data_IF_238019026424
#
_entry.id   IF_238019026424
#
_cell.length_a   1.000
_cell.length_b   1.000
_cell.length_c   1.000
_cell.angle_alpha   90.00
_cell.angle_beta   90.00
_cell.angle_gamma   90.00
#
_symmetry.space_group_name_H-M   'P 1'
#
loop_
_entity.id
_entity.type
_entity.pdbx_description
1 polymer ?
#
# COMPACT_ATOMS: atom_id res chain seq x y z
N UNK A 1 -16.10 4.68 14.86
CA UNK A 1 -14.71 5.26 15.47
C UNK A 1 -13.86 4.34 15.69
N UNK A 2 -13.55 3.96 14.10
CA UNK A 2 -12.51 2.76 13.92
C UNK A 2 -10.70 3.04 14.52
N UNK A 3 -11.18 3.15 15.84
CA UNK A 3 -9.41 2.24 16.12
C UNK A 3 -8.78 1.09 15.15
N UNK A 4 -8.03 1.53 14.66
CA UNK A 4 -7.11 0.19 14.07
C UNK A 4 -6.53 -0.34 15.64
N UNK A 5 -6.76 -1.59 15.22
CA UNK A 5 -6.79 -2.74 16.20
C UNK A 5 -4.84 -3.06 16.19
N UNK A 6 -4.11 -2.07 16.77
CA UNK A 6 -2.90 -2.11 16.79
C UNK A 6 -2.68 -3.85 18.21
N UNK A 7 -2.93 -4.47 17.66
CA UNK A 7 -2.02 -5.83 18.69
C UNK A 7 -0.60 -4.83 18.71
N UNK A 8 -0.90 -5.00 20.08
CA UNK A 8 0.73 -3.51 20.67
C UNK A 8 2.02 -4.16 20.66
N UNK A 9 2.64 -3.31 19.56
CA UNK A 9 4.31 -3.53 19.41
C UNK A 9 4.36 -4.72 18.94
N UNK A 10 3.73 -5.57 18.20
CA UNK A 10 4.19 -7.22 17.66
C UNK A 10 3.78 -7.51 16.33
N UNK A 11 3.82 -6.78 14.88
CA UNK A 11 3.88 -7.18 13.54
C UNK A 11 4.40 -6.01 12.80
N UNK A 12 4.11 -4.97 13.27
CA UNK A 12 4.53 -3.90 12.71
C UNK A 12 6.14 -3.41 13.40
N UNK A 13 6.08 -3.61 14.93
CA UNK A 13 7.67 -3.38 15.14
C UNK A 13 8.52 -5.32 14.37
N UNK A 14 8.01 -5.91 14.21
CA UNK A 14 8.55 -6.95 14.15
C UNK A 14 8.89 -7.19 12.49
N UNK A 15 8.43 -6.84 11.76
CA UNK A 15 8.83 -6.55 10.04
C UNK A 15 9.94 -5.55 9.94
N UNK A 16 9.42 -4.31 10.25
CA UNK A 16 10.45 -3.05 10.53
C UNK A 16 9.98 -2.26 9.03
N UNK A 17 9.86 -3.09 7.81
CA UNK A 17 9.77 -2.51 6.37
C UNK A 17 8.63 -3.10 6.16
N UNK A 18 7.45 -2.65 4.86
CA UNK A 18 6.91 -2.88 4.01
C UNK A 18 5.34 -3.45 4.55
N UNK A 19 4.95 -2.27 5.46
CA UNK A 19 4.25 -2.81 6.69
C UNK A 19 2.54 -3.05 5.38
N UNK A 20 2.30 -2.50 4.45
CA UNK A 20 1.32 -2.74 3.63
C UNK A 20 1.01 -3.88 3.29
N UNK A 21 2.18 -4.37 2.37
CA UNK A 21 1.93 -5.64 1.82
C UNK A 21 2.10 -6.77 2.75
N UNK A 22 2.24 -7.00 3.61
CA UNK A 22 1.74 -7.84 4.95
C UNK A 22 0.45 -7.86 5.18
N UNK A 23 -0.03 -7.09 5.64
CA UNK A 23 -1.39 -6.38 5.74
C UNK A 23 -2.53 -6.73 4.74
N UNK A 24 -2.16 -6.55 3.51
CA UNK A 24 -2.68 -6.79 2.42
C UNK A 24 -2.52 -8.07 2.14
N UNK A 25 -1.26 -9.06 2.14
CA UNK A 25 -1.12 -10.09 2.13
C UNK A 25 -2.82 -11.31 2.85
N UNK A 26 -2.39 -10.90 4.39
CA UNK A 26 -2.91 -11.46 5.61
C UNK A 26 -3.93 -10.82 5.58
N UNK A 27 -5.06 -10.19 4.87
CA UNK A 27 -6.61 -9.74 4.54
C UNK A 27 -7.17 -10.35 3.80
N UNK A 28 -6.36 -11.03 2.19
CA UNK A 28 -6.45 -11.68 1.76
C UNK A 28 -6.42 -13.35 2.24
N UNK A 29 -5.93 -13.93 3.24
CA UNK A 29 -5.81 -14.60 3.95
C UNK A 29 -7.05 -15.05 4.68
N UNK A 30 -7.41 -13.91 5.41
CA UNK A 30 -8.89 -13.87 6.07
C UNK A 30 -10.12 -13.94 5.89
N UNK A 31 -10.23 -13.20 4.58
CA UNK A 31 -11.13 -13.53 3.31
C UNK A 31 -11.42 -14.87 3.16
N UNK A 32 -9.92 -15.66 2.74
CA UNK A 32 -10.02 -16.91 2.09
C UNK A 32 -10.90 -17.73 3.23
N UNK A 33 -10.26 -17.61 4.81
CA UNK A 33 -10.39 -18.50 5.93
C UNK A 33 -11.85 -17.93 6.58
N UNK A 34 -12.34 -16.88 5.90
CA UNK A 34 -14.01 -16.45 6.18
C UNK A 34 -14.41 -16.73 5.35
N UNK A 35 -14.32 -17.51 3.90
CA UNK A 35 -15.03 -18.48 2.77
C UNK A 35 -15.23 -19.68 3.40
N UNK A 36 -14.37 -20.34 4.05
CA UNK A 36 -14.62 -21.59 4.54
C UNK A 36 -14.93 -21.57 6.09
N UNK A 37 -15.60 -20.67 6.45
CA UNK A 37 -16.55 -20.66 7.69
C UNK A 37 -15.99 -20.01 9.08
N UNK A 38 -14.14 -20.08 8.95
CA UNK A 38 -13.71 -19.19 9.98
C UNK A 38 -13.96 -18.33 10.24
N UNK A 39 -14.53 -18.05 11.49
CA UNK A 39 -14.93 -16.36 12.06
C UNK A 39 -15.12 -14.83 10.92
N UNK A 40 -16.07 -15.58 10.10
CA UNK A 40 -16.30 -14.79 9.17
C UNK A 40 -16.62 -13.39 9.24
N UNK A 41 -17.59 -13.04 9.92
CA UNK A 41 -17.72 -11.65 10.28
C UNK A 41 -16.72 -10.86 10.84
N UNK A 42 -15.70 -11.57 11.80
CA UNK A 42 -14.67 -10.56 12.29
C UNK A 42 -13.01 -10.79 10.91
N UNK A 43 -13.07 -11.74 10.57
CA UNK A 43 -12.42 -11.72 9.67
C UNK A 43 -12.61 -10.73 8.01
N UNK A 44 -14.02 -10.77 7.98
CA UNK A 44 -14.31 -10.12 6.68
C UNK A 44 -14.07 -8.48 7.32
N UNK A 45 -14.47 -7.90 8.46
CA UNK A 45 -14.53 -6.46 8.80
C UNK A 45 -12.83 -6.36 8.99
N UNK A 46 -12.14 -6.95 9.75
CA UNK A 46 -11.00 -6.99 9.84
C UNK A 46 -9.68 -6.72 8.33
N UNK A 47 -10.25 -7.72 7.69
CA UNK A 47 -9.83 -7.23 5.95
C UNK A 47 -10.36 -6.17 5.70
N UNK A 48 -11.45 -5.86 5.67
CA UNK A 48 -11.74 -4.22 5.14
C UNK A 48 -10.88 -3.33 5.84
N UNK A 49 -10.97 -3.47 7.12
CA UNK A 49 -10.10 -2.12 7.66
C UNK A 49 -8.67 -2.13 7.51
N UNK A 50 -7.94 -3.12 6.83
CA UNK A 50 -6.48 -3.07 6.59
C UNK A 50 -6.62 -2.69 4.50
N UNK A 51 -7.57 -2.79 3.86
CA UNK A 51 -7.61 -2.50 2.94
C UNK A 51 -8.06 -0.96 2.55
N UNK A 52 -8.95 -0.88 3.76
CA UNK A 52 -9.43 0.45 3.92
C UNK A 52 -8.62 1.99 3.92
N UNK A 53 -7.44 0.79 5.01
CA UNK A 53 -6.05 1.92 5.25
C UNK A 53 -5.72 2.25 4.37
N UNK A 54 -5.15 1.27 3.41
CA UNK A 54 -4.54 1.65 2.34
C UNK A 54 -5.11 2.52 1.30
N UNK A 55 -6.36 2.05 1.19
CA UNK A 55 -7.27 2.88 0.02
C UNK A 55 -7.42 4.48 0.53
N UNK A 56 -7.04 4.75 1.69
CA UNK A 56 -7.33 6.10 2.45
C UNK A 56 -8.77 6.34 3.61
N UNK A 57 -8.32 5.71 4.83
CA UNK A 57 -10.03 5.68 5.78
C UNK A 57 -8.85 7.02 6.80
N UNK A 58 -7.65 6.67 6.71
CA UNK A 58 -6.50 7.71 7.45
C UNK A 58 -6.72 8.92 7.07
N UNK A 59 -7.22 9.58 6.28
CA UNK A 59 -6.86 10.90 5.25
C UNK A 59 -6.28 10.77 4.46
N UNK A 60 -5.65 9.89 3.83
CA UNK A 60 -4.58 9.66 2.30
C UNK A 60 -4.14 8.42 2.18
N UNK A 61 -3.98 8.07 0.90
CA UNK A 61 -4.27 6.55 0.23
C UNK A 61 -2.36 6.29 0.17
N UNK A 62 -2.72 5.07 -0.62
CA UNK A 62 -0.95 4.63 -0.20
C UNK A 62 -0.52 4.09 -1.25
N UNK A 63 -2.07 3.95 -2.23
CA UNK A 63 -1.92 3.45 -4.01
C UNK A 63 -1.88 4.85 -4.65
N UNK A 64 -0.94 4.74 -5.37
CA UNK A 64 -0.44 5.39 -6.21
C UNK A 64 -1.33 6.02 -7.14
N UNK A 65 -1.86 7.20 -7.42
CA UNK A 65 -2.98 7.58 -8.24
C UNK A 65 -3.87 7.61 -8.23
N UNK A 66 -4.41 6.66 -6.91
CA UNK A 66 -6.16 6.88 -6.65
C UNK A 66 -6.10 7.62 -4.97
N UNK A 67 -7.95 7.75 -4.78
CA UNK A 67 -8.14 8.62 -3.02
C UNK A 67 -7.29 9.62 -3.24
N UNK A 68 -7.48 10.30 -1.69
CA UNK A 68 -6.77 11.42 -1.26
C UNK A 68 -5.60 11.51 -1.34
N UNK A 69 -4.54 12.36 -1.65
CA UNK A 69 -3.44 12.57 -1.42
C UNK A 69 -2.78 11.49 -1.56
N UNK A 70 -2.54 10.61 -2.43
CA UNK A 70 -1.77 9.77 -3.16
C UNK A 70 -0.39 9.79 -3.10
N UNK A 71 0.69 8.76 -2.80
CA UNK A 71 2.15 8.79 -3.45
C UNK A 71 2.57 9.42 -4.60
N UNK A 72 3.11 10.43 -4.41
CA UNK A 72 3.77 11.04 -6.23
C UNK A 72 5.37 10.65 -6.64
N UNK A 73 5.84 10.26 -5.60
CA UNK A 73 7.57 9.95 -5.90
C UNK A 73 7.59 8.62 -5.43
N UNK A 74 6.68 7.27 -6.36
CA UNK A 74 7.33 6.01 -5.73
C UNK A 74 9.03 5.64 -6.24
N UNK A 75 9.43 4.84 -5.15
CA UNK A 75 10.70 4.20 -5.89
C UNK A 75 10.51 3.47 -6.72
N UNK A 76 10.39 3.99 -8.28
CA UNK A 76 10.17 3.10 -9.60
C UNK A 76 10.76 3.86 -10.65
N UNK A 77 11.71 3.78 -11.12
CA UNK A 77 12.79 3.87 -11.97
C UNK A 77 12.02 4.72 -13.70
N UNK A 78 11.30 3.73 -14.24
CA UNK A 78 10.41 3.93 -15.24
C UNK A 78 9.26 5.24 -15.40
N UNK A 79 9.08 5.33 -13.78
CA UNK A 79 7.48 6.06 -13.82
C UNK A 79 8.65 8.05 -13.09
N UNK A 80 9.88 7.58 -12.50
CA UNK A 80 10.80 9.09 -13.00
C UNK A 80 11.22 9.43 -13.77
N UNK A 81 11.53 8.81 -15.35
CA UNK A 81 11.96 9.17 -15.97
C UNK A 81 10.63 10.48 -16.63
N UNK A 82 11.32 11.17 -17.26
CA UNK A 82 10.84 11.89 -18.34
C UNK A 82 10.27 11.61 -19.51
N UNK A 83 9.34 12.01 -19.92
CA UNK A 83 8.63 11.60 -21.47
C UNK A 83 10.01 11.52 -22.64
N UNK A 84 9.81 10.59 -23.35
CA UNK A 84 11.21 10.81 -24.31
C UNK A 84 10.70 12.04 -25.29
N UNK A 85 11.55 12.71 -26.39
CA UNK A 85 12.69 11.85 -26.58
C UNK A 85 14.11 12.37 -25.13
N UNK A 86 13.43 12.99 -23.76
CA UNK A 86 14.80 13.41 -23.13
C UNK A 86 15.06 12.09 -22.76
N UNK A 87 16.48 12.25 -22.32
CA UNK A 87 17.19 11.05 -21.95
C UNK A 87 17.12 11.23 -20.34
N UNK A 88 16.79 9.84 -19.67
CA UNK A 88 16.59 9.40 -18.46
C UNK A 88 17.69 8.22 -17.83
N UNK A 89 18.51 9.13 -17.07
CA UNK A 89 19.10 8.84 -16.39
C UNK A 89 19.48 8.46 -14.91
N UNK A 90 20.42 8.30 -13.70
CA UNK A 90 20.44 8.33 -12.45
C UNK A 90 20.12 9.46 -11.63
N UNK A 91 19.88 10.68 -12.76
CA UNK A 91 19.57 12.32 -11.95
C UNK A 91 18.21 12.58 -12.05
N UNK A 92 17.35 11.62 -12.72
CA UNK A 92 16.00 11.39 -13.03
C UNK A 92 15.60 10.83 -11.44
N UNK A 93 16.23 9.83 -10.83
CA UNK A 93 15.81 9.21 -9.61
C UNK A 93 16.22 9.82 -8.16
N UNK A 94 16.82 10.92 -8.36
CA UNK A 94 17.00 11.95 -7.43
C UNK A 94 15.94 13.50 -7.86
N UNK A 95 14.98 13.50 -8.29
CA UNK A 95 14.86 14.87 -8.72
C UNK A 95 13.72 15.06 -7.93
N UNK A 96 13.96 16.85 -7.50
CA UNK A 96 12.83 17.03 -6.33
C UNK A 96 11.59 16.61 -7.09
N UNK A 97 9.87 16.75 -6.24
CA UNK A 97 8.88 16.98 -6.73
C UNK A 97 8.60 15.60 -7.26
N UNK A 98 7.13 15.28 -7.83
CA UNK A 98 6.49 14.04 -8.12
C UNK A 98 7.14 13.50 -9.32
N UNK A 99 6.79 11.98 -9.62
CA UNK A 99 7.52 10.82 -11.01
C UNK A 99 6.56 11.88 -11.72
N UNK A 100 7.15 11.84 -13.48
CA UNK A 100 6.42 12.63 -14.79
C UNK A 100 5.62 11.36 -14.99
N UNK A 101 5.60 10.33 -14.14
CA UNK A 101 4.35 9.35 -14.78
C UNK A 101 3.91 8.92 -13.67
N UNK A 102 2.44 8.42 -13.09
CA UNK A 102 1.78 8.48 -12.47
C UNK A 102 1.87 6.71 -12.25
N UNK A 103 2.23 5.79 -11.34
CA UNK A 103 2.48 4.91 -11.77
C UNK A 103 0.99 4.07 -10.84
N UNK A 104 -0.18 4.10 -12.11
CA UNK A 104 -1.29 3.44 -11.06
C UNK A 104 -1.45 2.65 -10.70
N UNK A 105 -2.44 2.65 -9.62
CA UNK A 105 -2.43 1.13 -8.31
C UNK A 105 -1.38 -0.07 -7.98
N UNK A 106 0.00 1.05 -8.17
CA UNK A 106 0.90 0.77 -6.72
C UNK A 106 0.79 0.75 -5.60
N UNK A 107 0.80 0.01 -5.14
CA UNK A 107 0.78 0.16 -3.55
C UNK A 107 2.13 0.36 -2.96
N UNK A 108 2.37 1.29 -2.16
CA UNK A 108 3.29 1.58 -1.64
C UNK A 108 4.35 0.50 -0.27
N UNK A 109 5.02 1.17 -0.35
CA UNK A 109 6.09 -0.15 1.31
C UNK A 109 5.17 0.88 2.59
N UNK A 110 4.72 1.75 2.25
CA UNK A 110 3.56 2.48 3.56
C UNK A 110 4.67 3.50 4.95
N UNK A 111 3.56 3.61 5.74
CA UNK A 111 4.25 4.22 6.81
C UNK A 111 5.23 3.41 7.84
N UNK A 112 6.08 4.18 8.58
CA UNK A 112 6.47 3.16 9.97
C UNK A 112 5.34 3.03 10.93
N UNK A 113 6.13 2.27 11.86
CA UNK A 113 5.49 2.00 13.19
C UNK A 113 4.67 2.82 13.94
N UNK A 114 5.17 4.02 13.65
CA UNK A 114 4.30 5.42 14.45
C UNK A 114 3.70 5.74 13.74
N UNK A 115 2.97 5.17 12.61
CA UNK A 115 2.12 6.04 10.87
C UNK A 115 2.64 7.14 10.25
N UNK A 116 3.75 7.15 10.69
CA UNK A 116 4.38 7.94 9.95
C UNK A 116 4.73 7.79 8.43
N UNK A 117 4.96 8.92 7.45
CA UNK A 117 5.61 8.67 6.18
C UNK A 117 5.47 9.59 5.45
N UNK A 118 6.56 9.84 4.66
CA UNK A 118 6.99 10.58 4.12
C UNK A 118 6.99 10.07 2.33
N UNK A 119 6.72 10.97 1.73
CA UNK A 119 6.42 10.87 -0.10
C UNK A 119 7.72 11.13 -0.86
N UNK A 120 9.08 10.56 -0.50
CA UNK A 120 10.31 10.15 -0.60
C UNK A 120 10.84 9.74 -1.52
N UNK A 121 11.24 9.78 -3.32
CA UNK A 121 11.69 8.53 -4.07
C UNK A 121 12.65 8.25 -3.51
N UNK A 122 13.51 8.61 -2.66
CA UNK A 122 14.87 8.27 -1.75
C UNK A 122 14.72 7.34 -0.94
N UNK A 123 13.48 7.11 -0.02
CA UNK A 123 13.12 6.09 1.09
C UNK A 123 12.99 4.77 0.08
N UNK A 124 13.39 3.93 -0.28
CA UNK A 124 13.35 2.65 -0.61
C UNK A 124 12.47 1.32 0.21
N UNK A 125 12.48 2.53 1.75
CA UNK A 125 11.13 1.11 2.68
C UNK A 125 9.60 2.09 2.19
N UNK A 126 9.50 3.07 2.26
CA UNK A 126 7.93 3.65 2.75
C UNK A 126 7.72 4.08 1.39
N UNK A 127 8.35 4.02 0.38
CA UNK A 127 8.15 4.38 -0.88
C UNK A 127 8.52 3.26 -2.10
N UNK A 128 9.01 2.15 -2.05
CA UNK A 128 9.25 1.01 -2.66
C UNK A 128 8.04 0.33 -3.40
N UNK A 129 7.62 0.22 -5.25
CA UNK A 129 6.90 -0.60 -5.23
C UNK A 129 6.92 -2.26 -5.64
N UNK A 130 6.05 -3.30 -5.87
CA UNK A 130 7.08 -4.45 -6.64
C UNK A 130 5.47 -5.24 -6.38
N UNK A 131 5.83 -5.89 -7.64
CA UNK A 131 4.84 -7.03 -8.18
C UNK A 131 3.91 -7.93 -6.71
N UNK A 132 4.88 -8.28 -5.84
CA UNK A 132 4.16 -9.27 -4.80
C UNK A 132 3.83 -7.93 -3.84
N UNK A 133 3.65 -6.52 -3.76
CA UNK A 133 3.07 -5.43 -2.54
C UNK A 133 1.80 -5.99 -3.04
N UNK A 134 0.86 -5.68 -4.51
CA UNK A 134 0.29 -5.79 -5.17
C UNK A 134 -0.73 -6.95 -5.29
N UNK A 135 -0.11 -8.17 -5.29
CA UNK A 135 -0.69 -9.72 -5.25
C UNK A 135 -1.61 -9.78 -4.49
N UNK A 136 -1.53 -10.00 -3.19
CA UNK A 136 -2.30 -9.48 -2.17
C UNK A 136 -3.40 -8.82 -2.05
N UNK A 137 -3.00 -7.38 -2.44
CA UNK A 137 -3.93 -6.22 -2.36
C UNK A 137 -4.65 -6.66 -3.19
N UNK A 138 -4.25 -6.77 -4.66
CA UNK A 138 -5.74 -6.69 -5.60
C UNK A 138 -6.39 -8.18 -5.53
N UNK A 139 -5.92 -9.50 -4.64
CA UNK A 139 -7.03 -10.46 -4.49
C UNK A 139 -7.53 -10.34 -3.13
N UNK A 140 -7.22 -8.87 -2.33
CA UNK A 140 -8.11 -8.68 -1.47
C UNK A 140 -9.19 -8.24 -1.49
N UNK A 141 -8.90 -7.05 -2.50
CA UNK A 141 -9.65 -5.97 -2.90
C UNK A 141 -10.69 -6.71 -4.08
N UNK A 142 -10.67 -7.86 -4.62
CA UNK A 142 -11.37 -9.07 -5.17
C UNK A 142 -12.23 -9.72 -4.17
N UNK A 143 -11.84 -9.94 -3.13
CA UNK A 143 -12.48 -10.37 -2.25
C UNK A 143 -13.70 -9.80 -1.42
N UNK A 144 -13.00 -8.66 -1.31
CA UNK A 144 -14.36 -7.78 -0.23
C UNK A 144 -15.58 -6.96 -1.68
N UNK A 145 -14.89 -7.22 -2.50
CA UNK A 145 -16.15 -6.25 -3.57
C UNK A 145 -16.96 -7.89 -3.56
N UNK A 146 -16.08 -9.23 -3.79
CA UNK A 146 -17.42 -10.19 -4.15
C UNK A 146 -18.13 -10.31 -3.39
N UNK A 147 -17.65 -10.53 -2.08
CA UNK A 147 -18.51 -10.50 -0.64
C UNK A 147 -19.49 -9.35 -0.67
N UNK A 148 -19.53 -8.28 -1.36
CA UNK A 148 -20.40 -6.75 -1.63
C UNK A 148 -20.18 -5.63 -0.60
N UNK A 149 -18.72 -6.37 0.01
CA UNK A 149 -18.53 -5.47 1.38
C UNK A 149 -18.34 -3.75 0.84
#
# INVERSE_FOLDING_TARGET
GGAVLYYGSGLGAVLGRQVLREYANMAFMALLAADVGVHPDQYRQWARSQIGYALGDTGRSFVVGFGTNPPQRPHHRSSSCPSRPSPCSFADQQQPGPNPHTLYGALVGGPNGQDQYTDDRKDYVSNEVACDYNAGFQSAVAGLKHLRM
#
